data_IF_988411536066
#
_entry.id   IF_988411536066
#
_cell.length_a   1.000
_cell.length_b   1.000
_cell.length_c   1.000
_cell.angle_alpha   90.00
_cell.angle_beta   90.00
_cell.angle_gamma   90.00
#
_symmetry.space_group_name_H-M   'P 1'
#
loop_
_entity.id
_entity.type
_entity.pdbx_description
1 polymer ?
#
# COMPACT_ATOMS: atom_id res chain seq x y z
N UNK A 1 -27.23 24.58 -9.21
CA UNK A 1 -25.86 25.22 -8.94
C UNK A 1 -24.51 24.21 -8.79
N UNK A 2 -24.20 24.13 -9.59
CA UNK A 2 -22.76 23.09 -9.83
C UNK A 2 -21.65 23.08 -8.40
N UNK A 3 -21.52 22.22 -8.31
CA UNK A 3 -19.89 21.80 -7.58
C UNK A 3 -19.11 20.86 -7.84
N UNK A 4 -18.16 21.49 -8.30
CA UNK A 4 -16.53 21.13 -8.68
C UNK A 4 -16.42 19.52 -8.99
N UNK A 5 -16.46 19.14 -9.99
CA UNK A 5 -15.25 17.97 -10.57
C UNK A 5 -14.09 18.00 -10.10
N UNK A 6 -14.04 17.15 -9.15
CA UNK A 6 -13.02 16.66 -9.08
C UNK A 6 -12.35 15.56 -9.76
N UNK A 7 -12.01 16.10 -11.06
CA UNK A 7 -11.11 15.78 -11.61
C UNK A 7 -9.48 15.78 -11.68
N UNK A 8 -8.67 15.16 -11.31
CA UNK A 8 -7.47 15.48 -11.89
C UNK A 8 -5.90 14.65 -11.30
N UNK A 9 -6.10 13.51 -10.39
CA UNK A 9 -4.62 12.67 -10.37
C UNK A 9 -5.17 11.45 -10.52
N UNK A 10 -6.19 10.84 -10.59
CA UNK A 10 -6.33 9.25 -10.53
C UNK A 10 -5.65 8.33 -11.79
N UNK A 11 -5.10 8.89 -12.53
CA UNK A 11 -4.96 7.97 -13.84
C UNK A 11 -3.18 8.45 -14.53
N UNK A 12 -2.45 9.18 -13.70
CA UNK A 12 -1.35 9.53 -14.50
C UNK A 12 0.65 8.99 -13.66
N UNK A 13 0.16 7.81 -13.28
CA UNK A 13 1.05 7.29 -12.24
C UNK A 13 1.75 5.90 -12.11
N UNK A 14 0.44 4.90 -13.11
CA UNK A 14 1.42 3.59 -13.32
C UNK A 14 1.70 3.27 -14.94
N UNK A 15 1.69 3.79 -15.57
CA UNK A 15 1.47 3.40 -17.03
C UNK A 15 2.79 3.89 -18.15
N UNK A 16 3.78 5.12 -17.72
CA UNK A 16 4.48 5.31 -18.86
C UNK A 16 5.98 4.85 -18.63
N UNK A 17 6.37 4.01 -17.68
CA UNK A 17 7.58 3.78 -18.05
C UNK A 17 7.70 2.49 -19.31
N UNK A 18 8.17 3.07 -20.30
CA UNK A 18 8.52 2.52 -21.28
C UNK A 18 7.71 1.04 -22.42
N UNK A 19 7.11 1.53 -22.91
CA UNK A 19 6.18 0.46 -23.58
C UNK A 19 6.67 -0.39 -24.69
N UNK A 20 7.74 0.17 -25.39
CA UNK A 20 7.83 0.03 -26.70
C UNK A 20 9.24 -0.89 -26.54
N UNK A 21 10.28 -1.15 -25.22
CA UNK A 21 10.88 -1.60 -24.56
C UNK A 21 10.25 -3.19 -24.16
N UNK A 22 8.86 -2.71 -23.08
CA UNK A 22 8.29 -4.17 -22.67
C UNK A 22 7.91 -4.86 -23.76
N UNK A 23 7.35 -4.52 -24.47
CA UNK A 23 6.85 -5.31 -26.07
C UNK A 23 8.12 -6.43 -26.21
N UNK A 24 9.25 -5.91 -26.50
CA UNK A 24 10.33 -6.94 -27.57
C UNK A 24 11.28 -7.40 -26.14
N UNK A 25 11.12 -7.02 -24.69
CA UNK A 25 11.51 -7.73 -23.49
C UNK A 25 10.60 -9.01 -23.35
N UNK A 26 9.33 -8.65 -23.64
CA UNK A 26 7.81 -10.13 -23.44
C UNK A 26 8.44 -11.18 -24.56
N UNK A 27 8.71 -10.61 -25.26
CA UNK A 27 9.26 -11.36 -26.80
C UNK A 27 10.27 -12.27 -26.62
N UNK A 28 11.21 -11.44 -25.65
CA UNK A 28 12.30 -12.13 -25.48
C UNK A 28 12.58 -13.23 -24.29
N UNK A 29 11.71 -13.18 -23.88
CA UNK A 29 11.18 -14.04 -22.45
C UNK A 29 10.05 -15.26 -22.95
N UNK A 30 9.88 -16.09 -23.62
CA UNK A 30 9.13 -16.98 -23.97
C UNK A 30 8.93 -17.98 -23.08
N UNK A 31 9.50 -17.84 -21.68
CA UNK A 31 8.93 -18.75 -20.43
C UNK A 31 8.18 -17.66 -19.47
N UNK A 32 8.67 -16.38 -19.75
CA UNK A 32 7.34 -15.89 -18.93
C UNK A 32 6.34 -15.57 -19.33
N UNK A 33 6.10 -15.31 -20.56
CA UNK A 33 4.29 -15.63 -21.69
C UNK A 33 3.75 -16.53 -21.39
N UNK A 34 4.72 -18.13 -21.59
CA UNK A 34 3.82 -19.19 -21.10
C UNK A 34 3.49 -19.11 -19.61
N UNK A 35 4.30 -19.64 -18.39
CA UNK A 35 4.20 -18.85 -17.21
C UNK A 35 2.72 -17.91 -17.08
N UNK A 36 2.43 -17.01 -17.90
CA UNK A 36 1.66 -15.78 -17.50
C UNK A 36 0.40 -15.99 -18.54
N UNK A 37 0.60 -17.13 -19.40
CA UNK A 37 -0.98 -17.73 -19.88
C UNK A 37 -1.34 -18.94 -19.17
N UNK A 38 -0.18 -19.56 -18.64
CA UNK A 38 -0.89 -20.95 -17.51
C UNK A 38 -2.10 -20.13 -16.34
N UNK A 39 -0.65 -18.98 -15.52
CA UNK A 39 -1.82 -18.58 -14.71
C UNK A 39 -2.97 -17.55 -14.98
N UNK A 40 -3.42 -17.02 -16.35
CA UNK A 40 -4.21 -16.67 -16.66
C UNK A 40 -5.45 -17.69 -16.84
N UNK A 41 -5.07 -18.98 -17.34
CA UNK A 41 -5.80 -20.10 -17.72
C UNK A 41 -6.61 -20.72 -16.02
N UNK A 42 -5.69 -20.40 -14.88
CA UNK A 42 -6.69 -20.64 -13.91
C UNK A 42 -7.73 -19.95 -12.78
N UNK A 43 -8.89 -20.61 -12.88
CA UNK A 43 -9.65 -20.24 -12.41
C UNK A 43 -9.30 -19.44 -11.40
N UNK A 44 -10.03 -17.88 -10.60
CA UNK A 44 -9.39 -16.94 -9.55
C UNK A 44 -10.05 -18.17 -8.37
N UNK A 45 -9.56 -18.36 -6.88
CA UNK A 45 -9.51 -19.22 -6.25
C UNK A 45 -11.32 -18.65 -5.75
N UNK A 46 -11.50 -19.51 -4.76
CA UNK A 46 -13.01 -19.24 -4.45
C UNK A 46 -12.99 -18.02 -3.47
N UNK A 47 -12.25 -17.70 -2.90
CA UNK A 47 -11.79 -16.82 -1.78
C UNK A 47 -11.79 -15.04 -2.46
N UNK A 48 -11.16 -14.86 -3.63
CA UNK A 48 -10.81 -13.96 -4.49
C UNK A 48 -12.13 -13.64 -5.05
N UNK A 49 -13.16 -14.66 -5.24
CA UNK A 49 -14.71 -14.74 -6.30
C UNK A 49 -14.94 -13.15 -5.93
N UNK A 50 -15.78 -12.46 -6.21
CA UNK A 50 -16.31 -11.39 -6.70
C UNK A 50 -15.66 -10.21 -5.74
N UNK A 51 -14.54 -9.92 -5.44
CA UNK A 51 -13.00 -9.22 -5.04
C UNK A 51 -12.88 -8.17 -6.32
N UNK A 52 -13.43 -6.91 -6.10
CA UNK A 52 -12.48 -6.36 -7.74
C UNK A 52 -11.72 -5.87 -6.98
N UNK A 53 -10.71 -5.52 -8.25
CA UNK A 53 -9.63 -4.57 -8.12
C UNK A 53 -9.84 -3.52 -7.87
N UNK A 54 -10.56 -2.51 -7.82
CA UNK A 54 -11.40 -1.78 -7.18
C UNK A 54 -11.74 -1.84 -5.17
N UNK A 55 -11.36 -2.44 -4.98
CA UNK A 55 -11.51 -3.31 -3.69
C UNK A 55 -10.69 -2.88 -2.48
N UNK A 56 -9.91 -2.83 -3.09
CA UNK A 56 -8.45 -2.27 -1.92
C UNK A 56 -7.37 -1.97 -2.45
N UNK A 57 -6.63 -0.96 -2.08
CA UNK A 57 -5.51 -0.12 -2.43
C UNK A 57 -4.10 -0.93 -1.51
N UNK A 58 -3.13 -1.71 -1.68
CA UNK A 58 -1.92 -1.60 -0.94
C UNK A 58 -0.98 -0.41 -1.79
N UNK A 59 -0.33 0.15 -0.29
CA UNK A 59 0.52 1.12 0.01
C UNK A 59 1.59 0.60 0.27
N UNK A 60 2.93 0.41 -0.34
CA UNK A 60 4.10 -0.21 0.10
C UNK A 60 4.92 1.03 0.76
N UNK A 61 4.71 1.35 2.20
CA UNK A 61 5.50 2.63 2.61
C UNK A 61 6.59 1.92 3.02
N UNK A 62 7.61 0.89 3.07
CA UNK A 62 8.60 0.71 3.11
C UNK A 62 9.28 -0.56 3.04
N UNK A 63 10.36 -1.12 1.95
CA UNK A 63 10.62 -2.08 1.63
C UNK A 63 11.71 -2.79 2.17
N UNK A 64 12.78 -2.08 2.55
CA UNK A 64 13.65 -1.97 3.04
C UNK A 64 14.18 -3.46 4.50
N UNK A 65 14.89 -4.07 4.30
CA UNK A 65 15.03 -5.46 5.67
C UNK A 65 16.09 -4.57 6.69
N UNK A 66 16.33 -4.48 7.95
CA UNK A 66 17.09 -4.35 8.82
C UNK A 66 17.50 -2.76 9.57
N UNK A 67 17.91 -2.08 8.16
CA UNK A 67 18.34 -0.84 8.49
C UNK A 67 17.53 0.12 7.29
N UNK A 68 16.62 1.61 7.47
CA UNK A 68 16.72 2.20 6.13
C UNK A 68 17.90 2.82 5.15
N UNK A 69 17.43 2.91 3.99
CA UNK A 69 18.20 3.24 2.89
C UNK A 69 18.08 5.00 2.57
N UNK A 70 19.16 5.03 1.71
CA UNK A 70 18.73 6.41 1.09
C UNK A 70 17.35 6.69 0.21
N UNK A 71 17.00 5.37 0.03
CA UNK A 71 15.91 5.61 -0.77
C UNK A 71 14.74 4.49 -0.64
N UNK A 72 14.92 3.96 0.87
CA UNK A 72 13.84 2.54 0.59
C UNK A 72 13.80 2.92 2.42
N UNK A 73 12.55 3.09 3.34
CA UNK A 73 12.43 2.61 4.16
C UNK A 73 12.21 1.51 4.62
N UNK A 74 12.26 0.61 6.24
CA UNK A 74 12.26 -0.49 6.41
C UNK A 74 10.53 -0.86 6.68
N UNK A 75 10.44 -2.07 6.67
CA UNK A 75 9.49 -2.68 6.50
C UNK A 75 7.86 -2.32 6.93
N UNK A 76 7.07 -1.36 6.09
CA UNK A 76 5.83 -1.21 6.21
C UNK A 76 4.79 -1.38 5.00
N UNK A 77 3.50 -2.13 4.94
CA UNK A 77 2.38 -2.13 4.37
C UNK A 77 1.12 -1.71 4.50
N UNK A 78 0.79 -1.19 3.76
CA UNK A 78 -0.22 -0.24 4.35
C UNK A 78 -1.89 -0.94 3.27
N UNK A 79 -2.79 -1.95 3.73
CA UNK A 79 -3.69 -2.54 2.99
C UNK A 79 -4.93 -1.37 3.16
N UNK A 80 -5.74 -0.54 2.48
CA UNK A 80 -6.35 0.01 2.09
C UNK A 80 -8.02 -0.65 2.12
N UNK A 81 -8.89 -0.61 2.56
CA UNK A 81 -10.21 -1.71 2.07
C UNK A 81 -11.34 -0.63 1.95
N UNK A 82 -10.94 1.04 1.97
CA UNK A 82 -11.81 1.53 2.00
C UNK A 82 -12.92 1.93 3.14
N UNK A 83 -14.14 1.93 3.04
CA UNK A 83 -15.11 1.92 3.85
C UNK A 83 -15.19 0.73 4.86
N UNK A 84 -14.00 -0.22 4.69
CA UNK A 84 -13.93 -1.54 5.38
C UNK A 84 -13.18 -1.25 6.73
N UNK A 85 -12.09 0.30 6.68
CA UNK A 85 -11.21 -0.07 7.20
C UNK A 85 -9.71 -0.39 6.51
N UNK A 86 -8.66 -0.35 7.45
CA UNK A 86 -7.38 -1.07 6.75
C UNK A 86 -6.75 -2.09 7.45
N UNK A 87 -5.70 -2.26 7.28
CA UNK A 87 -4.66 -3.12 7.80
C UNK A 87 -3.26 -2.93 7.21
N UNK A 88 -2.74 -3.11 8.58
CA UNK A 88 -0.95 -2.58 8.65
C UNK A 88 -0.60 -3.70 8.83
N UNK A 89 0.59 -4.06 7.71
CA UNK A 89 0.98 -5.19 8.11
C UNK A 89 2.76 -4.99 8.38
N UNK A 90 3.24 -5.20 8.88
CA UNK A 90 4.55 -4.05 9.94
C UNK A 90 4.32 -2.77 9.99
N UNK A 91 5.06 -2.63 11.33
CA UNK A 91 4.90 -0.78 11.03
C UNK A 91 6.61 -0.56 11.63
N UNK A 92 7.56 -0.68 10.74
CA UNK A 92 9.04 -0.18 10.83
C UNK A 92 9.24 1.28 11.51
N UNK A 93 10.38 1.97 11.64
CA UNK A 93 10.48 2.69 11.85
C UNK A 93 9.94 4.51 10.87
N UNK A 94 9.45 5.38 11.13
CA UNK A 94 8.99 6.22 10.44
C UNK A 94 7.80 6.02 9.57
N UNK A 95 7.18 4.75 9.18
CA UNK A 95 5.58 4.47 9.15
C UNK A 95 4.71 5.13 9.15
N UNK A 96 4.60 6.02 10.10
CA UNK A 96 3.85 7.13 10.07
C UNK A 96 4.11 8.45 9.09
N UNK A 97 4.84 8.58 8.83
CA UNK A 97 5.96 9.76 8.11
C UNK A 97 5.65 9.50 7.24
N UNK A 98 5.79 8.28 6.53
CA UNK A 98 5.26 8.02 5.22
C UNK A 98 3.82 8.12 4.64
N UNK A 99 3.25 7.42 5.63
CA UNK A 99 1.60 7.77 5.89
C UNK A 99 1.39 9.35 5.31
N UNK A 100 1.92 9.96 6.52
CA UNK A 100 1.85 11.40 6.57
C UNK A 100 2.40 12.03 4.85
N UNK A 101 2.91 11.43 4.39
CA UNK A 101 3.63 12.24 2.71
C UNK A 101 2.64 11.65 1.85
N UNK A 102 2.29 10.21 1.97
CA UNK A 102 1.93 9.76 0.91
C UNK A 102 0.14 10.34 1.03
N UNK A 103 -0.67 10.63 1.96
CA UNK A 103 -1.57 10.83 2.37
C UNK A 103 -2.15 12.10 2.75
N UNK A 104 -1.37 13.46 3.47
CA UNK A 104 -1.14 14.38 4.21
C UNK A 104 -1.63 14.07 5.64
N UNK A 105 -1.45 15.26 6.57
CA UNK A 105 -1.13 14.68 7.91
C UNK A 105 -2.61 14.19 8.24
N UNK A 106 -3.76 14.85 8.41
CA UNK A 106 -4.95 14.54 8.81
C UNK A 106 -5.32 13.30 8.31
N UNK A 107 -5.53 12.85 7.07
CA UNK A 107 -6.20 12.15 6.48
C UNK A 107 -4.64 10.52 6.87
N UNK A 108 -4.05 10.72 7.28
CA UNK A 108 -2.99 9.62 7.88
C UNK A 108 -3.43 9.14 9.04
N UNK A 109 -3.38 10.07 9.68
CA UNK A 109 -4.38 10.16 11.05
C UNK A 109 -5.34 9.13 11.09
N UNK A 110 -6.17 9.91 10.29
CA UNK A 110 -7.83 9.28 10.36
C UNK A 110 -7.88 7.63 9.89
N UNK A 111 -6.90 7.64 8.94
CA UNK A 111 -6.66 5.98 8.56
C UNK A 111 -5.62 5.45 9.54
N UNK A 112 -4.88 5.89 10.21
CA UNK A 112 -4.34 4.65 11.61
C UNK A 112 -5.42 4.34 12.63
N UNK A 113 -6.72 5.86 13.09
CA UNK A 113 -8.04 5.62 13.53
C UNK A 113 -8.36 4.82 12.83
N UNK A 114 -8.88 4.49 11.66
CA UNK A 114 -9.41 3.89 11.17
C UNK A 114 -8.78 1.82 10.75
N UNK A 115 -7.49 2.03 11.17
CA UNK A 115 -7.27 0.38 10.99
C UNK A 115 -8.05 -0.59 11.86
N UNK A 116 -8.26 -1.69 11.30
CA UNK A 116 -9.06 -3.04 12.18
C UNK A 116 -7.82 -3.55 12.73
N UNK A 117 -6.63 -4.11 12.77
CA UNK A 117 -5.22 -5.13 13.32
C UNK A 117 -4.10 -4.20 11.97
N UNK A 118 -3.05 -4.28 13.02
CA UNK A 118 -1.54 -4.04 13.21
C UNK A 118 -1.45 -5.72 13.37
N UNK A 119 -0.52 -5.93 12.00
CA UNK A 119 -0.22 -7.36 11.97
C UNK A 119 1.49 -7.16 11.83
N UNK A 120 2.06 -7.57 13.09
CA UNK A 120 3.49 -8.02 13.51
C UNK A 120 4.37 -9.28 12.64
N UNK A 121 5.17 -9.39 11.96
CA UNK A 121 5.11 -10.20 11.42
C UNK A 121 6.46 -11.15 11.98
N UNK A 122 7.82 -10.10 12.86
CA UNK A 122 8.43 -11.15 13.66
C UNK A 122 8.78 -9.76 14.88
N UNK A 123 9.43 -10.17 15.53
CA UNK A 123 10.02 -9.78 16.36
C UNK A 123 11.68 -8.94 16.31
N UNK A 124 11.87 -7.92 15.54
CA UNK A 124 12.91 -7.29 14.90
C UNK A 124 12.36 -5.99 14.78
N UNK A 125 13.42 -4.65 15.31
CA UNK A 125 13.31 -3.41 15.53
C UNK A 125 12.54 -2.91 14.07
N UNK A 126 13.01 -3.25 12.70
CA UNK A 126 12.84 -2.91 11.51
C UNK A 126 11.34 -3.52 11.00
N UNK A 127 10.44 -3.99 11.47
CA UNK A 127 8.67 -4.55 11.52
C UNK A 127 8.35 -3.97 12.46
N UNK A 128 8.61 -3.81 13.54
CA UNK A 128 7.66 -3.02 14.51
C UNK A 128 8.10 -1.55 15.68
N UNK A 129 9.34 -0.97 15.31
CA UNK A 129 9.93 -0.16 15.61
C UNK A 129 9.07 1.33 15.25
N UNK A 130 8.05 1.55 14.56
CA UNK A 130 7.26 2.40 14.27
C UNK A 130 5.57 2.34 14.88
N UNK A 131 6.06 1.70 15.67
CA UNK A 131 4.59 1.21 16.48
C UNK A 131 3.90 2.22 17.59
N UNK A 132 5.11 2.47 18.45
CA UNK A 132 4.95 3.50 19.55
C UNK A 132 3.99 4.82 18.23
N UNK A 133 4.64 5.63 17.68
CA UNK A 133 4.37 6.61 16.93
C UNK A 133 2.82 6.74 16.17
N UNK A 134 2.91 5.37 15.61
CA UNK A 134 1.35 5.23 14.87
C UNK A 134 0.11 5.19 16.22
N UNK A 135 0.21 4.21 17.49
CA UNK A 135 -0.29 4.32 18.02
C UNK A 135 -0.88 5.49 19.11
N UNK A 136 0.29 6.18 19.08
CA UNK A 136 -0.05 7.66 19.80
C UNK A 136 -0.53 8.88 19.22
N UNK A 137 -0.37 8.62 17.86
CA UNK A 137 -1.01 9.45 16.85
C UNK A 137 -2.48 9.38 16.62
N UNK A 138 -3.06 8.14 16.86
CA UNK A 138 -4.72 7.82 16.79
C UNK A 138 -5.18 8.25 18.39
N UNK A 139 -4.01 8.69 19.35
CA UNK A 139 -5.52 8.68 20.29
C UNK A 139 -4.93 10.28 20.68
N UNK A 140 -4.04 10.97 19.57
CA UNK A 140 -3.80 12.54 19.95
C UNK A 140 -5.06 13.23 19.06
N UNK A 141 -5.41 12.40 18.03
CA UNK A 141 -6.83 13.27 17.46
C UNK A 141 -8.38 12.78 17.65
N UNK A 142 -8.28 12.13 18.31
CA UNK A 142 -9.73 12.05 19.44
C UNK A 142 -9.53 12.94 20.76
N UNK A 143 -8.61 13.95 20.72
CA UNK A 143 -8.70 14.82 21.91
C UNK A 143 -9.00 16.61 21.15
N UNK A 144 -9.08 16.52 19.64
CA UNK A 144 -8.86 17.59 19.09
C UNK A 144 -10.45 17.74 18.06
N UNK A 145 -11.25 17.10 18.94
CA UNK A 145 -12.80 16.67 18.05
C UNK A 145 -13.60 17.35 19.51
#
# INVERSE_FOLDING_TARGET
>A
MSVGSVIGYRELLVAEVHDSKRAALLQMLPDYQAAKAQVQQQPTPQQLQGISRQAAELTLLGTASAKPSKHRNVSAYYLDLFDKGGLLMDCGEDTMGQLERRFGRQQAAQRILGLNAIWVSHMHADHHGGLTRCCCAGSSFSKLQ
#
